data_IF_306468173513
#
_entry.id   IF_306468173513
#
_cell.length_a   1.000
_cell.length_b   1.000
_cell.length_c   1.000
_cell.angle_alpha   90.00
_cell.angle_beta   90.00
_cell.angle_gamma   90.00
#
_symmetry.space_group_name_H-M   'P 1'
#
loop_
_entity.id
_entity.type
_entity.pdbx_description
1 polymer ?
#
# COMPACT_ATOMS: atom_id res chain seq x y z
N UNK A 1 10.24 0.67 12.66
CA UNK A 1 10.69 0.59 11.78
C UNK A 1 9.43 0.18 10.54
N UNK A 2 9.78 0.84 9.80
CA UNK A 2 9.00 0.30 8.12
C UNK A 2 9.33 0.77 7.01
N UNK A 3 9.05 -0.50 6.11
CA UNK A 3 9.17 -0.19 4.51
C UNK A 3 8.13 0.05 3.68
N UNK A 4 8.23 -0.08 2.52
CA UNK A 4 7.21 0.60 1.52
C UNK A 4 6.83 -0.36 0.81
N UNK A 5 5.67 0.04 -0.46
CA UNK A 5 5.14 -1.09 -1.17
C UNK A 5 6.81 -1.38 -2.06
N UNK A 6 6.90 0.03 -2.61
CA UNK A 6 7.67 0.18 -3.89
C UNK A 6 8.72 1.13 -3.15
N UNK A 7 9.81 1.19 -3.85
CA UNK A 7 10.94 2.10 -3.92
C UNK A 7 11.25 2.56 -5.47
N UNK A 8 11.63 3.71 -5.61
CA UNK A 8 11.99 4.65 -6.59
C UNK A 8 13.81 4.95 -6.39
N UNK A 9 14.09 4.42 -7.72
CA UNK A 9 15.48 4.54 -8.15
C UNK A 9 15.60 6.18 -8.22
N UNK A 10 16.22 6.61 -7.54
CA UNK A 10 16.99 8.10 -8.07
C UNK A 10 17.80 8.63 -9.07
N UNK A 11 18.40 7.47 -9.57
CA UNK A 11 19.30 8.14 -10.32
C UNK A 11 18.89 7.38 -12.04
N UNK A 12 17.55 6.67 -12.26
CA UNK A 12 17.25 6.22 -13.96
C UNK A 12 16.17 6.14 -13.32
N UNK A 13 15.39 6.52 -12.41
CA UNK A 13 14.09 6.72 -11.90
C UNK A 13 13.01 5.48 -12.54
N UNK A 14 13.20 4.20 -11.80
CA UNK A 14 12.81 2.72 -12.32
C UNK A 14 12.35 2.92 -10.87
N UNK A 15 11.03 2.44 -10.53
CA UNK A 15 10.26 1.79 -9.69
C UNK A 15 10.58 0.15 -9.23
N UNK A 16 11.14 -0.21 -7.95
CA UNK A 16 11.23 -1.20 -7.89
C UNK A 16 10.68 -1.86 -6.67
N UNK A 17 9.90 -3.02 -7.03
CA UNK A 17 9.00 -3.67 -6.17
C UNK A 17 9.59 -3.99 -5.13
N UNK A 18 8.96 -3.73 -3.70
CA UNK A 18 9.26 -4.49 -2.59
C UNK A 18 8.49 -5.33 -1.67
N UNK A 19 7.36 -4.37 -0.76
CA UNK A 19 6.49 -5.16 -0.38
C UNK A 19 5.55 -5.89 -0.93
N UNK A 20 4.96 -5.26 -2.28
CA UNK A 20 4.27 -5.16 -3.52
C UNK A 20 5.33 -6.01 -4.47
N UNK A 21 4.24 -6.61 -5.38
CA UNK A 21 5.17 -7.80 -6.06
C UNK A 21 4.49 -6.86 -7.75
N UNK A 22 3.65 -6.31 -7.59
CA UNK A 22 2.78 -5.57 -8.91
C UNK A 22 1.79 -4.72 -8.90
N UNK A 23 1.64 -3.85 -9.60
CA UNK A 23 -0.07 -3.58 -9.71
C UNK A 23 -0.36 -3.14 -10.79
N UNK A 24 -2.00 -3.25 -10.89
CA UNK A 24 -2.51 -2.69 -12.75
C UNK A 24 -3.63 -1.43 -12.02
N UNK A 25 -3.39 -0.31 -13.35
CA UNK A 25 -4.40 0.84 -12.93
C UNK A 25 -5.98 0.65 -13.63
N UNK A 26 -7.14 0.39 -13.33
CA UNK A 26 -7.78 0.75 -14.29
C UNK A 26 -8.07 1.34 -15.43
N UNK A 27 -8.54 1.13 -16.67
CA UNK A 27 -8.90 1.92 -17.72
C UNK A 27 -9.54 3.54 -17.61
N UNK A 28 -10.50 3.47 -16.49
CA UNK A 28 -11.07 4.63 -15.86
C UNK A 28 -10.16 5.64 -14.81
N UNK A 29 -9.04 5.04 -14.83
CA UNK A 29 -8.04 5.96 -13.66
C UNK A 29 -8.52 5.19 -12.10
N UNK A 30 -9.27 5.05 -11.97
CA UNK A 30 -10.83 5.11 -10.35
C UNK A 30 -10.07 3.78 -9.55
N UNK A 31 -9.27 2.94 -10.02
CA UNK A 31 -8.73 1.66 -9.20
C UNK A 31 -7.39 1.25 -9.85
N UNK A 32 -6.91 0.92 -8.61
CA UNK A 32 -5.42 0.03 -8.27
C UNK A 32 -5.27 -1.25 -7.65
N UNK A 33 -5.31 -2.26 -8.41
CA UNK A 33 -4.92 -3.58 -7.86
C UNK A 33 -3.64 -3.71 -7.77
N UNK A 34 -3.68 -3.93 -6.37
CA UNK A 34 -1.97 -4.02 -5.75
C UNK A 34 -2.14 -5.55 -5.55
N UNK A 35 -0.80 -6.50 -6.04
CA UNK A 35 -0.43 -7.91 -5.75
C UNK A 35 0.90 -7.81 -4.58
N UNK A 36 0.34 -7.99 -3.37
CA UNK A 36 0.92 -7.64 -2.08
C UNK A 36 1.95 -9.23 -2.34
N UNK A 37 3.47 -8.70 -1.71
CA UNK A 37 4.75 -9.91 -1.61
C UNK A 37 4.54 -11.18 -1.26
N UNK A 38 4.36 -12.34 -1.33
CA UNK A 38 4.20 -13.36 -0.39
C UNK A 38 5.42 -13.69 0.29
N UNK A 39 5.11 -14.86 1.25
CA UNK A 39 6.42 -14.86 2.12
C UNK A 39 6.94 -14.06 3.35
N UNK A 40 6.73 -12.59 2.95
CA UNK A 40 7.26 -11.65 3.87
C UNK A 40 6.51 -11.65 5.40
N UNK A 41 7.15 -11.61 6.16
CA UNK A 41 6.88 -11.71 7.50
C UNK A 41 7.46 -10.20 8.60
N UNK A 42 6.48 -9.90 9.21
CA UNK A 42 7.04 -8.63 10.39
C UNK A 42 8.37 -9.16 11.37
N UNK A 43 9.16 -8.22 11.59
CA UNK A 43 9.70 -8.62 12.71
C UNK A 43 9.82 -9.46 13.82
N UNK A 44 8.31 -9.59 14.40
CA UNK A 44 8.23 -10.59 15.23
C UNK A 44 7.75 -11.72 15.00
N UNK A 45 8.08 -12.21 13.34
CA UNK A 45 8.06 -13.77 13.14
C UNK A 45 6.47 -13.59 12.18
N UNK A 46 4.97 -12.72 12.11
CA UNK A 46 3.77 -12.82 12.15
C UNK A 46 3.58 -12.77 10.47
N UNK A 47 3.20 -13.46 9.23
CA UNK A 47 2.99 -12.61 8.36
C UNK A 47 2.65 -11.45 7.92
N UNK A 48 3.11 -10.79 6.94
CA UNK A 48 2.59 -10.05 6.55
C UNK A 48 1.40 -9.93 4.95
N UNK A 49 0.56 -9.36 5.31
CA UNK A 49 -0.60 -9.83 3.95
C UNK A 49 -1.04 -8.58 3.81
N UNK A 50 -2.00 -8.11 2.34
CA UNK A 50 -2.94 -7.31 2.49
C UNK A 50 -4.02 -6.75 3.16
N UNK A 51 -4.02 -7.83 4.29
CA UNK A 51 -5.23 -7.44 5.37
C UNK A 51 -4.39 -6.06 6.46
N UNK A 52 -3.10 -6.62 6.35
CA UNK A 52 -1.97 -5.47 7.14
C UNK A 52 -1.97 -4.04 6.14
N UNK A 53 -2.16 -4.43 4.88
CA UNK A 53 -2.31 -2.91 4.12
C UNK A 53 -3.92 -2.38 4.05
N UNK A 54 -4.58 -2.99 3.81
CA UNK A 54 -6.08 -2.52 4.09
C UNK A 54 -6.12 -2.11 5.44
N UNK A 55 -5.52 -2.27 6.45
CA UNK A 55 -5.53 -1.89 7.88
C UNK A 55 -4.71 -0.44 7.83
N UNK A 56 -3.53 -0.37 7.35
CA UNK A 56 -2.88 1.13 7.33
C UNK A 56 -3.77 1.83 6.71
N UNK A 57 -4.48 1.78 5.45
CA UNK A 57 -5.05 2.93 4.36
C UNK A 57 -6.30 3.15 5.19
N UNK A 58 -7.30 1.81 5.81
CA UNK A 58 -8.23 2.52 6.70
C UNK A 58 -8.09 3.11 7.47
N UNK A 59 -7.05 2.66 8.40
CA UNK A 59 -6.73 4.00 9.54
C UNK A 59 -5.83 4.85 9.24
N UNK A 60 -5.34 5.25 8.47
CA UNK A 60 -4.91 6.40 7.75
C UNK A 60 -6.15 7.16 7.74
N UNK A 61 -6.89 6.94 6.55
CA UNK A 61 -8.30 7.35 6.33
C UNK A 61 -9.32 8.04 7.32
N UNK A 62 -9.27 7.31 8.39
CA UNK A 62 -10.44 6.97 9.58
C UNK A 62 -9.65 7.81 11.08
N UNK A 63 -8.49 8.01 10.89
CA UNK A 63 -7.90 8.73 12.25
C UNK A 63 -7.51 10.27 11.80
N UNK A 64 -8.09 11.29 11.83
CA UNK A 64 -7.50 12.74 11.18
C UNK A 64 -6.21 13.29 11.79
N UNK A 65 -5.77 13.02 12.51
CA UNK A 65 -4.61 13.22 13.10
C UNK A 65 -3.22 12.66 12.39
N UNK A 66 -3.36 11.65 12.07
CA UNK A 66 -2.18 11.36 11.59
C UNK A 66 -2.14 11.60 9.90
N UNK A 67 -0.44 11.39 9.91
CA UNK A 67 -0.03 12.05 8.48
C UNK A 67 -0.02 11.39 7.45
N UNK A 68 -0.75 12.13 6.04
CA UNK A 68 -1.49 11.90 5.19
C UNK A 68 -3.24 11.09 4.84
N UNK A 69 -3.78 11.45 6.50
CA UNK A 69 -5.27 11.18 6.84
C UNK A 69 -5.75 12.07 5.47
N UNK A 70 -5.58 13.06 5.68
CA UNK A 70 -6.83 14.12 4.69
C UNK A 70 -6.66 13.61 3.27
N UNK A 71 -5.30 13.35 2.12
CA UNK A 71 -5.47 12.72 1.20
C UNK A 71 -6.31 11.43 1.01
N UNK A 72 -6.08 10.18 2.29
CA UNK A 72 -6.44 9.44 2.08
C UNK A 72 -8.01 9.50 2.04
N UNK A 73 -8.86 10.69 3.06
CA UNK A 73 -9.91 10.15 3.62
C UNK A 73 -10.39 11.42 1.73
N UNK A 74 -9.80 12.43 1.17
CA UNK A 74 -10.34 13.17 -0.54
C UNK A 74 -10.18 11.80 -1.13
N UNK A 75 -9.06 11.14 -1.38
CA UNK A 75 -9.19 10.13 -2.69
C UNK A 75 -9.70 8.59 -2.52
N UNK A 76 -9.68 8.34 -1.28
CA UNK A 76 -9.66 6.98 -1.04
C UNK A 76 -11.44 6.37 -0.32
N UNK A 77 -12.22 5.72 -1.78
CA UNK A 77 -13.39 5.73 -1.55
C UNK A 77 -13.70 3.79 -0.83
N UNK A 78 -12.71 3.00 -0.99
CA UNK A 78 -12.90 2.03 -0.57
C UNK A 78 -11.78 1.00 -1.07
N UNK A 79 -11.45 0.01 0.17
CA UNK A 79 -10.20 -0.83 0.10
C UNK A 79 -10.58 -2.37 0.38
N UNK A 80 -10.54 -3.18 -0.71
CA UNK A 80 -10.96 -4.33 -0.45
C UNK A 80 -9.60 -5.43 -0.72
N UNK A 81 -9.75 -6.67 -0.32
CA UNK A 81 -8.72 -7.60 -0.30
C UNK A 81 -9.83 -8.87 -1.35
N UNK A 82 -8.81 -9.51 -1.80
CA UNK A 82 -9.37 -10.48 -2.92
C UNK A 82 -8.73 -11.73 -2.67
#
# INVERSE_FOLDING_TARGET
>A
IFEFLYYYNHNDGSEIPWLAESYTVSDDFMSVDVVIRSGVKWSDGNPFTSDDVKFTLEKLRDTPELAFSSDMKEWVKDVTVT
#
